data_IF_755113353724
#
_entry.id   IF_755113353724
#
_cell.length_a   1.000
_cell.length_b   1.000
_cell.length_c   1.000
_cell.angle_alpha   90.00
_cell.angle_beta   90.00
_cell.angle_gamma   90.00
#
_symmetry.space_group_name_H-M   'P 1'
#
loop_
_entity.id
_entity.type
_entity.pdbx_description
1 polymer ?
#
# COMPACT_ATOMS: atom_id res chain seq x y z
N UNK A 1 8.39 1.07 30.70
CA UNK A 1 7.40 1.41 29.31
C UNK A 1 6.58 0.14 29.49
N UNK A 2 5.31 0.45 28.95
CA UNK A 2 4.00 0.08 29.29
C UNK A 2 3.43 -0.59 27.63
N UNK A 3 3.70 -0.04 26.31
CA UNK A 3 3.61 -0.02 25.47
C UNK A 3 4.64 0.48 24.50
N UNK A 4 4.69 0.11 23.03
CA UNK A 4 5.71 0.57 22.13
C UNK A 4 3.88 1.07 20.97
N UNK A 5 4.08 2.26 20.49
CA UNK A 5 3.41 2.99 19.82
C UNK A 5 4.07 3.42 18.41
N UNK A 6 3.43 3.41 17.64
CA UNK A 6 4.15 4.06 16.02
C UNK A 6 5.32 3.55 15.54
N UNK A 7 5.84 2.68 15.73
CA UNK A 7 6.76 1.95 15.50
C UNK A 7 6.75 1.68 13.61
N UNK A 8 7.32 1.83 12.91
CA UNK A 8 7.43 2.02 11.74
C UNK A 8 8.09 0.48 10.97
N UNK A 9 7.54 -0.16 10.25
CA UNK A 9 7.83 -1.58 9.36
C UNK A 9 7.35 -3.14 9.82
N UNK A 10 7.01 -3.74 9.19
CA UNK A 10 6.75 -4.72 9.56
C UNK A 10 7.86 -6.02 9.93
N UNK A 11 8.92 -5.74 9.22
CA UNK A 11 9.88 -6.76 9.47
C UNK A 11 10.85 -6.21 10.89
N UNK A 12 10.87 -5.26 11.42
CA UNK A 12 11.16 -4.44 12.59
C UNK A 12 10.39 -5.47 13.55
N UNK A 13 8.71 -4.99 13.34
CA UNK A 13 8.00 -5.13 14.53
C UNK A 13 8.04 -6.66 15.00
N UNK A 14 8.25 -7.78 13.98
CA UNK A 14 8.43 -9.13 14.13
C UNK A 14 9.66 -9.31 15.01
N UNK A 15 10.55 -8.75 14.59
CA UNK A 15 11.92 -9.32 15.06
C UNK A 15 12.38 -8.59 16.04
N UNK A 16 11.60 -7.27 17.11
CA UNK A 16 10.84 -7.41 18.14
C UNK A 16 9.96 -7.84 19.54
N UNK A 17 9.74 -9.20 18.51
CA UNK A 17 8.33 -9.75 19.74
C UNK A 17 8.95 -10.75 20.31
N UNK A 18 10.03 -11.50 20.48
CA UNK A 18 10.79 -11.63 21.26
C UNK A 18 10.77 -11.09 22.41
N UNK A 19 11.63 -10.19 22.34
CA UNK A 19 11.79 -8.58 23.34
C UNK A 19 10.48 -8.20 23.93
N UNK A 20 9.30 -7.89 22.98
CA UNK A 20 8.02 -7.70 23.44
C UNK A 20 7.55 -8.60 24.70
N UNK A 21 7.48 -9.67 24.48
CA UNK A 21 6.97 -10.93 25.16
C UNK A 21 8.03 -11.08 26.33
N UNK A 22 8.87 -11.18 26.38
CA UNK A 22 9.85 -11.06 27.81
C UNK A 22 9.62 -9.95 28.97
N UNK A 23 9.32 -8.80 28.26
CA UNK A 23 9.30 -7.09 28.59
C UNK A 23 7.77 -7.41 29.30
N UNK A 24 6.64 -8.10 28.48
CA UNK A 24 5.62 -7.78 28.97
C UNK A 24 4.78 -6.69 28.18
N UNK A 25 5.26 -6.28 27.50
CA UNK A 25 4.67 -5.50 26.06
C UNK A 25 3.35 -5.87 25.14
N UNK A 26 3.03 -4.39 24.72
CA UNK A 26 2.29 -4.60 23.56
C UNK A 26 2.99 -3.74 22.62
N UNK A 27 2.65 -3.48 21.08
CA UNK A 27 2.96 -2.98 20.25
C UNK A 27 1.94 -2.73 19.16
N UNK A 28 1.83 -1.35 18.77
CA UNK A 28 0.63 -0.21 18.03
C UNK A 28 1.68 -0.20 16.82
N UNK A 29 2.18 -1.10 15.98
CA UNK A 29 3.12 -0.58 15.00
C UNK A 29 2.14 0.39 14.16
N UNK A 30 3.17 1.01 12.86
CA UNK A 30 2.86 1.45 11.99
C UNK A 30 2.96 0.37 10.59
N UNK A 31 1.73 -0.75 10.70
CA UNK A 31 2.38 -1.54 9.90
C UNK A 31 1.29 -2.60 10.01
N UNK A 32 0.62 -3.52 9.08
CA UNK A 32 -0.89 -3.55 8.48
C UNK A 32 -0.57 -5.43 8.28
N UNK A 33 0.54 -6.56 8.64
CA UNK A 33 0.48 -7.06 8.23
C UNK A 33 -0.68 -8.34 8.38
N UNK A 34 -1.18 -9.49 7.65
CA UNK A 34 -2.13 -9.66 8.12
C UNK A 34 -1.81 -10.96 8.55
N UNK A 35 -0.61 -11.01 8.79
CA UNK A 35 -0.09 -12.76 9.58
C UNK A 35 -0.14 -12.19 11.44
N UNK A 36 -0.63 -10.76 12.11
CA UNK A 36 -0.75 -9.97 13.16
C UNK A 36 -2.60 -10.62 13.51
N UNK A 37 -2.74 -11.24 12.55
CA UNK A 37 -4.72 -11.95 13.09
C UNK A 37 -4.05 -13.32 13.70
N UNK A 38 -2.75 -13.49 13.59
CA UNK A 38 -2.66 -14.84 14.20
C UNK A 38 -1.72 -15.22 14.91
N UNK A 39 -2.41 -15.39 16.78
CA UNK A 39 -1.86 -15.56 17.80
C UNK A 39 -0.46 -16.49 17.96
N UNK A 40 -0.05 -17.30 16.48
CA UNK A 40 1.40 -17.94 16.66
C UNK A 40 2.20 -17.22 16.31
N UNK A 41 1.90 -16.23 15.04
CA UNK A 41 2.67 -15.10 14.88
C UNK A 41 3.53 -14.39 15.62
N UNK A 42 2.21 -13.30 15.97
CA UNK A 42 2.40 -11.98 16.76
C UNK A 42 2.46 -12.31 18.39
N UNK A 43 2.16 -13.53 18.98
CA UNK A 43 2.08 -14.23 20.07
C UNK A 43 0.97 -13.19 20.80
N UNK A 44 -0.09 -13.02 20.47
CA UNK A 44 -0.98 -11.56 20.93
C UNK A 44 -0.44 -10.38 21.14
N UNK A 45 0.57 -9.97 20.78
CA UNK A 45 1.04 -9.04 21.70
C UNK A 45 0.77 -7.53 20.83
N UNK A 46 0.76 -7.89 18.99
CA UNK A 46 0.48 -6.47 18.18
C UNK A 46 -0.99 -5.85 18.33
N UNK A 47 -1.13 -4.72 18.79
CA UNK A 47 -2.81 -4.08 18.39
C UNK A 47 -2.60 -3.24 16.96
N UNK A 48 -3.23 -4.26 16.31
CA UNK A 48 -3.42 -3.41 14.70
C UNK A 48 -4.94 -2.49 14.72
N UNK A 49 -4.49 -1.03 14.27
CA UNK A 49 -5.40 -0.25 14.32
C UNK A 49 -6.21 0.78 13.01
N UNK A 50 -5.27 -0.72 11.62
CA UNK A 50 -5.69 -0.87 10.42
C UNK A 50 -6.17 -1.67 9.50
N UNK A 51 -6.63 -1.66 8.67
CA UNK A 51 -7.15 -2.74 7.27
C UNK A 51 -5.97 -3.73 6.83
N UNK A 52 -5.39 -4.97 7.56
CA UNK A 52 -4.01 -5.73 6.21
C UNK A 52 -4.00 -5.26 5.24
N UNK A 53 -3.28 -5.45 4.57
CA UNK A 53 -2.13 -5.24 3.15
C UNK A 53 -3.35 -5.89 2.75
N UNK A 54 -3.29 -7.36 2.62
CA UNK A 54 -4.28 -8.65 2.22
C UNK A 54 -5.34 -7.85 1.86
N UNK A 55 -6.36 -7.22 3.10
CA UNK A 55 -7.88 -6.40 2.69
C UNK A 55 -7.32 -5.70 1.64
N UNK A 56 -6.15 -4.39 2.28
CA UNK A 56 -6.43 -3.66 1.62
C UNK A 56 -5.92 -3.97 -0.08
N UNK A 57 -5.06 -4.93 -0.41
CA UNK A 57 -5.38 -5.35 -1.41
C UNK A 57 -6.50 -5.57 -2.55
N UNK A 58 -7.18 -6.27 -2.33
CA UNK A 58 -8.64 -6.84 -2.40
C UNK A 58 -9.64 -6.01 -2.44
N UNK A 59 -9.59 -4.97 -1.48
CA UNK A 59 -10.06 -4.05 -1.84
C UNK A 59 -9.54 -2.85 -2.63
N UNK A 60 -8.59 -3.18 -2.80
CA UNK A 60 -8.08 -1.57 -4.14
C UNK A 60 -8.70 -2.22 -5.70
N UNK A 61 -8.58 -3.84 -5.38
CA UNK A 61 -8.91 -4.11 -6.93
C UNK A 61 -10.67 -4.26 -7.25
N UNK A 62 -11.00 -4.72 -5.88
CA UNK A 62 -12.74 -4.94 -6.21
C UNK A 62 -13.19 -3.55 -6.07
N UNK A 63 -12.64 -2.35 -5.71
CA UNK A 63 -13.53 -1.25 -5.74
C UNK A 63 -12.87 -0.29 -7.49
N UNK A 64 -12.08 -0.70 -7.54
CA UNK A 64 -11.52 -0.42 -9.23
C UNK A 64 -12.30 -0.42 -10.21
N UNK A 65 -12.54 -2.29 -10.03
CA UNK A 65 -13.65 -2.78 -10.91
C UNK A 65 -14.93 -2.07 -10.88
N UNK A 66 -15.31 -1.97 -9.78
CA UNK A 66 -17.04 -1.78 -9.35
C UNK A 66 -16.98 -0.14 -9.80
N UNK A 67 -15.56 1.05 -9.38
CA UNK A 67 -15.83 2.60 -9.16
C UNK A 67 -15.23 3.23 -10.45
N UNK A 68 -14.24 2.48 -11.26
CA UNK A 68 -13.68 3.13 -12.24
C UNK A 68 -14.57 2.63 -13.92
N UNK A 69 -14.25 4.16 -14.63
CA UNK A 69 -14.86 4.19 -15.86
C UNK A 69 -13.99 3.42 -16.97
N UNK A 70 -13.48 2.11 -16.58
CA UNK A 70 -12.40 1.36 -17.56
C UNK A 70 -12.97 -0.56 -17.28
N UNK A 71 -12.24 -0.94 -18.24
CA UNK A 71 -12.87 -2.10 -18.61
C UNK A 71 -11.70 -3.34 -17.74
N UNK A 72 -11.08 -3.50 -16.52
CA UNK A 72 -10.26 -3.52 -15.86
C UNK A 72 -9.77 -5.30 -16.36
N UNK A 73 -9.33 -6.08 -17.02
CA UNK A 73 -8.71 -7.31 -17.66
C UNK A 73 -7.48 -7.82 -17.10
N UNK A 74 -6.57 -6.90 -17.14
CA UNK A 74 -4.99 -7.55 -16.92
C UNK A 74 -4.64 -6.67 -15.59
N UNK A 75 -4.13 -6.88 -14.88
CA UNK A 75 -2.79 -6.29 -13.53
C UNK A 75 -1.70 -6.51 -13.45
N UNK A 76 -0.79 -6.04 -13.33
CA UNK A 76 0.41 -5.60 -12.66
C UNK A 76 0.71 -6.04 -11.13
N UNK A 77 1.67 -6.49 -10.40
CA UNK A 77 1.92 -6.42 -9.17
C UNK A 77 3.23 -6.20 -9.17
N UNK A 78 3.55 -4.84 -8.54
CA UNK A 78 4.69 -4.96 -7.68
C UNK A 78 4.55 -4.16 -6.23
N UNK A 79 5.82 -4.41 -5.93
CA UNK A 79 6.57 -4.45 -4.29
C UNK A 79 7.48 -5.16 -3.75
N UNK A 80 7.83 -5.17 -2.61
CA UNK A 80 9.32 -6.12 -2.33
C UNK A 80 8.31 -7.02 -1.64
N UNK A 81 9.33 -8.20 -1.66
CA UNK A 81 8.74 -9.28 -1.41
C UNK A 81 9.14 -9.22 0.39
N UNK A 82 8.09 -10.29 0.58
CA UNK A 82 7.80 -10.38 2.10
C UNK A 82 6.71 -10.19 2.59
N UNK A 83 6.56 -9.29 4.29
CA UNK A 83 5.27 -9.20 4.79
C UNK A 83 4.64 -8.01 4.45
N UNK A 84 5.19 -7.16 3.80
CA UNK A 84 4.21 -5.74 3.22
C UNK A 84 3.96 -6.09 1.66
N UNK A 85 4.86 -6.13 1.21
CA UNK A 85 4.46 -6.26 -0.50
C UNK A 85 4.08 -8.05 -0.91
N UNK A 86 4.49 -8.42 -0.28
CA UNK A 86 4.28 -9.90 -0.74
C UNK A 86 2.26 -10.21 -0.28
N UNK A 87 1.86 -9.63 0.90
CA UNK A 87 0.72 -9.55 1.79
C UNK A 87 -0.08 -8.67 0.75
N UNK A 88 0.37 -7.81 0.73
CA UNK A 88 -0.61 -6.88 -0.43
C UNK A 88 -1.12 -7.93 -2.11
N UNK A 89 0.18 -8.34 -2.45
CA UNK A 89 -0.15 -8.79 -3.57
C UNK A 89 -0.43 -10.32 -3.78
N UNK A 90 -1.15 -11.07 -2.12
CA UNK A 90 -1.71 -11.96 -1.62
C UNK A 90 -3.19 -11.53 -1.86
N UNK A 91 -3.58 -9.90 -1.75
CA UNK A 91 -4.70 -9.60 -1.25
C UNK A 91 -5.69 -9.67 -3.14
N UNK A 92 -4.58 -9.01 -3.71
CA UNK A 92 -4.70 -9.03 -5.43
C UNK A 92 -5.05 -9.39 -5.91
N UNK A 93 -4.54 -10.69 -5.73
CA UNK A 93 -4.09 -11.91 -6.68
C UNK A 93 -5.64 -12.32 -6.25
N UNK A 94 -5.86 -12.61 -5.08
CA UNK A 94 -7.19 -13.25 -4.72
C UNK A 94 -8.65 -12.80 -5.49
N UNK A 95 -8.53 -11.45 -5.28
CA UNK A 95 -9.47 -10.34 -6.27
C UNK A 95 -9.59 -10.79 -7.24
N UNK A 96 -8.48 -10.72 -8.27
CA UNK A 96 -8.08 -11.28 -9.31
C UNK A 96 -8.93 -12.53 -9.74
N UNK A 97 -8.74 -13.12 -8.97
CA UNK A 97 -9.17 -14.59 -9.09
C UNK A 97 -10.70 -14.57 -8.88
N UNK A 98 -10.97 -13.70 -7.72
CA UNK A 98 -12.44 -14.03 -7.70
C UNK A 98 -13.25 -13.42 -9.04
N UNK A 99 -12.95 -12.44 -9.09
CA UNK A 99 -12.99 -11.39 -10.19
C UNK A 99 -12.99 -11.83 -11.37
N UNK A 100 -12.07 -12.92 -12.11
CA UNK A 100 -11.89 -13.37 -13.27
C UNK A 100 -10.77 -12.54 -13.82
N UNK A 101 -10.19 -11.54 -13.42
CA UNK A 101 -9.13 -10.48 -13.82
C UNK A 101 -7.99 -11.34 -13.71
N UNK A 102 -7.29 -11.02 -14.86
CA UNK A 102 -5.69 -11.80 -14.87
C UNK A 102 -4.31 -10.95 -14.52
N UNK A 103 -3.94 -11.56 -13.64
CA UNK A 103 -2.53 -11.07 -13.29
C UNK A 103 -1.54 -11.23 -14.46
N UNK A 104 -1.15 -10.29 -14.86
CA UNK A 104 0.00 -10.80 -16.03
C UNK A 104 1.32 -10.98 -15.91
N UNK A 105 1.82 -10.13 -14.51
CA UNK A 105 3.32 -10.30 -14.21
C UNK A 105 2.70 -9.63 -12.56
N UNK A 106 3.90 -10.57 -11.94
CA UNK A 106 4.27 -9.41 -10.54
C UNK A 106 5.71 -9.74 -10.58
N UNK A 107 6.03 -8.57 -9.48
CA UNK A 107 7.73 -7.94 -9.57
C UNK A 107 7.50 -7.94 -8.56
N UNK A 108 8.18 -8.90 -7.29
CA UNK A 108 8.37 -8.88 -5.92
C UNK A 108 9.61 -9.27 -5.72
N UNK A 109 10.88 -8.67 -5.89
CA UNK A 109 12.03 -8.88 -5.36
C UNK A 109 12.47 -8.27 -3.61
N UNK A 110 13.54 -8.83 -2.92
CA UNK A 110 13.58 -8.31 -1.88
C UNK A 110 13.84 -6.88 -2.15
N UNK A 111 13.57 -5.74 -1.00
CA UNK A 111 13.69 -4.60 -1.07
C UNK A 111 15.24 -3.80 -1.36
N UNK A 112 16.12 -5.08 -1.05
CA UNK A 112 17.77 -4.89 -1.62
C UNK A 112 18.04 -4.66 -3.23
N UNK A 113 16.92 -5.64 -3.79
CA UNK A 113 16.92 -6.11 -4.89
C UNK A 113 16.07 -5.46 -6.17
N UNK A 114 15.45 -4.51 -5.31
CA UNK A 114 14.33 -3.63 -6.11
C UNK A 114 15.41 -2.90 -7.29
N UNK A 115 14.92 -2.72 -8.67
CA UNK A 115 15.40 -2.04 -9.85
C UNK A 115 13.85 -1.40 -10.43
N UNK A 116 14.32 -0.16 -10.54
CA UNK A 116 13.14 0.33 -10.99
C UNK A 116 13.26 0.51 -12.31
N UNK A 117 14.23 0.32 -13.29
CA UNK A 117 14.28 0.02 -14.50
C UNK A 117 13.42 -1.38 -14.74
N UNK A 118 13.80 -1.99 -14.07
CA UNK A 118 13.01 -3.52 -14.77
C UNK A 118 11.52 -3.96 -14.13
N UNK A 119 10.99 -3.14 -13.42
CA UNK A 119 9.68 -2.34 -12.78
C UNK A 119 9.04 -1.74 -14.14
N UNK A 120 9.78 -0.40 -14.70
CA UNK A 120 9.27 0.37 -15.60
C UNK A 120 9.43 -0.97 -16.95
N UNK A 121 10.37 -1.75 -16.85
CA UNK A 121 10.61 -2.24 -18.38
C UNK A 121 9.41 -3.27 -18.46
N UNK A 122 8.88 -3.97 -17.11
CA UNK A 122 7.27 -4.73 -17.43
C UNK A 122 6.48 -3.87 -18.09
N UNK A 123 5.84 -2.94 -17.48
CA UNK A 123 5.01 -1.77 -17.89
C UNK A 123 5.30 -1.71 -19.53
N UNK A 124 6.28 -1.74 -19.94
CA UNK A 124 6.63 -0.93 -21.22
C UNK A 124 6.34 -2.21 -21.78
N UNK A 125 6.94 -4.01 -21.73
CA UNK A 125 6.80 -4.90 -22.49
C UNK A 125 5.42 -6.08 -22.56
N UNK A 126 5.05 -5.31 -21.11
CA UNK A 126 3.81 -6.25 -20.99
C UNK A 126 2.78 -4.95 -20.57
N UNK A 127 1.86 -4.22 -21.36
CA UNK A 127 1.36 -3.77 -21.10
C UNK A 127 -0.32 -4.04 -19.84
N UNK A 128 -0.57 -3.65 -19.17
CA UNK A 128 -1.45 -3.55 -18.19
C UNK A 128 -2.45 -2.71 -17.79
N UNK A 129 -3.85 -2.99 -17.56
CA UNK A 129 -5.19 -1.63 -17.76
C UNK A 129 -4.64 -0.96 -15.91
N UNK A 130 -4.48 -1.65 -15.31
CA UNK A 130 -3.72 -1.38 -13.83
C UNK A 130 -2.83 -2.35 -13.34
N UNK A 131 -2.29 -1.31 -12.21
CA UNK A 131 -0.94 -1.89 -11.79
C UNK A 131 -1.16 -1.64 -10.39
N UNK A 132 -0.63 -2.12 -9.02
CA UNK A 132 -1.01 -2.32 -7.37
C UNK A 132 0.61 -2.33 -7.29
N UNK A 133 1.21 -1.09 -7.01
CA UNK A 133 2.26 -0.99 -6.25
C UNK A 133 2.09 -1.65 -4.56
N UNK A 134 2.96 -1.98 -3.92
CA UNK A 134 3.31 -1.77 -2.56
C UNK A 134 4.93 -1.82 -2.53
N UNK A 135 5.74 -0.36 -2.48
CA UNK A 135 6.41 0.03 -1.98
C UNK A 135 6.36 1.16 -1.34
N UNK A 136 8.21 1.47 -1.17
CA UNK A 136 7.82 2.53 -0.28
C UNK A 136 7.78 4.16 -1.30
N UNK A 137 7.34 5.25 -0.35
CA UNK A 137 6.88 6.45 -1.61
C UNK A 137 8.31 7.04 -2.41
N UNK A 138 9.44 6.84 -2.27
CA UNK A 138 10.36 7.10 -3.23
C UNK A 138 11.05 6.39 -4.38
N UNK A 139 10.67 5.15 -3.88
CA UNK A 139 10.32 3.67 -5.03
C UNK A 139 9.17 4.17 -5.80
N UNK A 140 7.88 4.30 -5.12
CA UNK A 140 6.84 4.59 -5.54
C UNK A 140 7.16 5.69 -6.99
N UNK A 141 7.37 6.60 -6.78
CA UNK A 141 7.38 7.80 -7.42
C UNK A 141 8.34 8.00 -8.14
N UNK A 142 9.55 7.17 -8.41
CA UNK A 142 10.74 6.93 -9.28
C UNK A 142 10.07 5.67 -10.76
N UNK A 143 9.04 4.73 -9.90
CA UNK A 143 8.34 3.97 -10.70
C UNK A 143 7.46 4.37 -11.56
N UNK A 144 6.66 5.27 -10.84
CA UNK A 144 5.29 6.52 -11.80
C UNK A 144 6.15 7.34 -12.81
N UNK A 145 7.19 8.01 -12.09
CA UNK A 145 7.92 8.77 -12.85
C UNK A 145 8.73 8.46 -14.36
N UNK A 146 9.54 7.34 -13.99
CA UNK A 146 9.74 6.46 -15.02
C UNK A 146 8.52 5.90 -16.46
N UNK A 147 7.79 4.93 -15.70
CA UNK A 147 6.53 5.14 -16.56
C UNK A 147 6.15 6.09 -17.29
N UNK A 148 5.74 7.04 -16.84
CA UNK A 148 5.38 8.59 -17.47
C UNK A 148 6.27 9.01 -18.35
N UNK A 149 7.58 9.20 -18.51
CA UNK A 149 8.45 9.18 -19.17
C UNK A 149 8.95 8.08 -20.70
N UNK A 150 8.33 7.45 -20.15
CA UNK A 150 7.95 6.07 -21.46
C UNK A 150 6.46 6.23 -21.91
N UNK A 151 5.68 7.24 -21.82
CA UNK A 151 4.30 7.63 -22.22
C UNK A 151 3.71 6.84 -21.50
N UNK A 152 3.63 5.72 -20.54
CA UNK A 152 2.92 5.08 -19.71
C UNK A 152 2.32 5.79 -18.54
N UNK A 153 0.58 5.64 -18.52
CA UNK A 153 0.22 5.85 -17.42
C UNK A 153 -1.09 4.97 -17.06
N UNK A 154 -0.75 3.47 -16.61
CA UNK A 154 -1.97 2.64 -16.48
C UNK A 154 -2.35 3.61 -14.90
N UNK A 155 -3.31 2.61 -14.71
CA UNK A 155 -3.76 2.88 -13.17
C UNK A 155 -3.34 2.71 -12.32
N UNK A 156 -2.63 3.55 -11.53
CA UNK A 156 -1.94 3.15 -10.24
C UNK A 156 -2.81 2.65 -8.57
N UNK A 157 -3.25 1.58 -8.29
CA UNK A 157 -4.17 1.43 -7.43
C UNK A 157 -2.79 0.72 -6.06
N UNK A 158 -2.51 2.30 -5.97
CA UNK A 158 -1.04 1.85 -4.72
C UNK A 158 -1.93 1.56 -3.07
N UNK A 159 -0.86 0.57 -2.15
CA UNK A 159 -0.85 0.48 -1.15
C UNK A 159 -1.02 2.08 -0.12
N UNK A 160 -1.50 2.05 1.05
CA UNK A 160 -1.58 3.08 1.62
C UNK A 160 -0.03 3.65 2.27
N UNK A 161 1.08 2.75 2.66
CA UNK A 161 2.52 3.35 2.55
C UNK A 161 3.03 3.48 1.70
N UNK A 162 2.80 3.05 0.38
CA UNK A 162 3.14 3.93 -0.94
C UNK A 162 2.88 5.58 -0.95
N UNK A 163 2.20 6.03 -0.38
CA UNK A 163 1.77 7.40 -0.53
C UNK A 163 2.83 8.32 -0.06
N UNK A 164 2.92 9.52 -0.18
CA UNK A 164 3.19 10.84 0.47
C UNK A 164 2.53 12.09 0.14
N UNK A 165 2.41 13.31 1.38
CA UNK A 165 1.36 13.88 0.44
C UNK A 165 2.03 14.81 0.22
N UNK A 166 3.33 14.80 -0.15
CA UNK A 166 4.17 15.79 -1.39
C UNK A 166 3.72 15.23 -2.74
N UNK A 167 3.24 13.74 -2.76
CA UNK A 167 2.88 13.66 -4.13
C UNK A 167 1.51 14.47 -5.11
N UNK A 168 1.03 15.26 -4.25
CA UNK A 168 0.02 15.95 -4.05
C UNK A 168 -0.62 17.24 -4.44
N UNK A 169 1.44 17.80 -3.97
CA UNK A 169 1.27 19.38 -3.31
C UNK A 169 1.96 19.92 -5.23
N UNK A 170 1.13 20.67 -4.94
CA UNK A 170 1.28 22.03 -6.15
C UNK A 170 2.62 22.09 -6.83
N UNK A 171 2.91 22.05 -8.12
CA UNK A 171 4.95 21.81 -8.58
C UNK A 171 5.34 20.32 -8.59
N UNK A 172 4.55 19.24 -7.81
CA UNK A 172 5.16 18.11 -7.95
C UNK A 172 4.98 17.29 -9.09
N UNK A 173 5.53 16.20 -9.70
CA UNK A 173 5.63 15.54 -10.96
C UNK A 173 4.34 14.95 -10.79
N UNK A 174 4.13 14.26 -9.67
CA UNK A 174 3.08 12.62 -9.72
C UNK A 174 2.04 13.36 -9.66
N UNK A 175 1.44 15.10 -8.98
CA UNK A 175 0.59 15.42 -8.82
C UNK A 175 -0.63 15.46 -10.27
N UNK A 176 -0.10 15.75 -11.11
CA UNK A 176 -1.14 15.46 -12.48
C UNK A 176 -1.91 14.05 -12.47
N UNK A 177 -1.14 13.21 -12.37
CA UNK A 177 -1.68 11.57 -12.02
C UNK A 177 -3.04 11.46 -11.14
N UNK A 178 -2.72 12.34 -10.16
CA UNK A 178 -4.07 11.87 -9.22
C UNK A 178 -5.74 12.55 -9.72
N UNK A 179 -4.78 13.79 -9.98
CA UNK A 179 -5.88 14.70 -10.79
C UNK A 179 -6.61 14.34 -11.69
N UNK A 180 -6.01 13.74 -12.84
CA UNK A 180 -6.24 12.92 -13.87
C UNK A 180 -6.83 11.66 -13.24
N UNK A 181 -7.13 11.09 -12.42
CA UNK A 181 -7.79 9.87 -12.00
C UNK A 181 -6.81 8.49 -12.56
N UNK A 182 -5.33 8.58 -12.68
CA UNK A 182 -4.32 7.69 -13.29
C UNK A 182 -3.86 7.31 -11.62
N UNK A 183 -4.08 7.88 -10.73
CA UNK A 183 -3.16 7.41 -9.46
C UNK A 183 -4.56 7.36 -8.19
N UNK A 184 -4.65 6.05 -7.55
CA UNK A 184 -5.39 5.85 -6.48
C UNK A 184 -4.45 5.37 -5.08
N UNK A 185 -4.74 5.98 -4.07
CA UNK A 185 -4.20 5.08 -2.61
C UNK A 185 -5.52 4.21 -2.10
N UNK A 186 -5.29 3.42 -0.90
CA UNK A 186 -6.02 2.86 -0.30
C UNK A 186 -5.50 3.53 0.66
N UNK A 187 -6.60 3.78 1.58
CA UNK A 187 -6.55 4.12 2.79
C UNK A 187 -7.39 3.96 3.75
N UNK A 188 -7.55 3.63 5.19
CA UNK A 188 -7.97 2.85 6.25
C UNK A 188 -8.53 4.02 7.07
N UNK A 189 -8.17 5.06 6.68
CA UNK A 189 -8.69 6.45 7.65
C UNK A 189 -8.85 7.49 6.94
N UNK A 190 -10.13 8.55 6.78
CA UNK A 190 -10.52 9.48 6.52
C UNK A 190 -9.18 10.52 6.34
N UNK A 191 -8.79 11.66 5.07
CA UNK A 191 -8.23 12.82 5.43
C UNK A 191 -8.44 13.46 6.31
N UNK A 192 -7.78 14.63 6.46
CA UNK A 192 -7.99 15.65 7.78
C UNK A 192 -8.76 16.07 7.23
N UNK A 193 -9.66 17.09 6.65
CA UNK A 193 -10.24 17.72 5.67
C UNK A 193 -12.03 17.04 5.92
N UNK A 194 -12.10 15.70 6.03
CA UNK A 194 -13.31 15.04 6.21
C UNK A 194 -14.35 15.77 6.88
N UNK A 195 -15.39 15.50 6.61
CA UNK A 195 -16.38 16.29 7.24
C UNK A 195 -17.31 14.88 8.35
N UNK A 196 -16.30 14.64 9.26
CA UNK A 196 -16.63 14.01 10.52
C UNK A 196 -16.85 14.38 11.77
N UNK A 197 -17.55 14.06 12.28
CA UNK A 197 -17.27 14.46 14.16
C UNK A 197 -16.04 14.46 14.76
N UNK A 198 -15.56 13.61 14.48
CA UNK A 198 -13.86 12.92 14.61
C UNK A 198 -12.77 13.91 14.20
N UNK A 199 -13.20 14.14 12.75
CA UNK A 199 -11.87 15.03 12.09
C UNK A 199 -12.35 16.50 12.46
N UNK A 200 -13.81 16.87 12.67
CA UNK A 200 -13.75 18.14 13.44
C UNK A 200 -13.69 18.41 15.01
N UNK A 201 -13.29 17.59 15.35
CA UNK A 201 -12.96 17.61 17.41
C UNK A 201 -11.42 17.32 16.64
N UNK A 202 -11.06 16.40 16.46
CA UNK A 202 -9.17 17.08 15.82
C UNK A 202 -8.69 18.71 15.76
N UNK A 203 -9.57 18.95 14.23
CA UNK A 203 -9.14 20.01 13.82
C UNK A 203 -9.27 21.16 15.14
N UNK A 204 -10.72 20.65 15.61
CA UNK A 204 -10.72 22.46 16.48
C UNK A 204 -9.54 22.12 17.81
N UNK A 205 -8.87 20.62 17.93
CA UNK A 205 -7.99 20.60 19.02
C UNK A 205 -6.60 21.24 18.09
N UNK A 206 -6.06 21.48 16.85
CA UNK A 206 -5.36 21.63 16.63
C UNK A 206 -5.17 23.33 16.20
N UNK A 207 -6.12 23.98 16.11
CA UNK A 207 -6.73 25.06 15.85
C UNK A 207 -6.51 25.94 17.12
N UNK A 208 -6.49 25.63 18.10
CA UNK A 208 -6.57 25.97 19.48
C UNK A 208 -5.44 26.14 20.27
#
# INVERSE_FOLDING_TARGET
>A
VAALAMSLGTPQTLFILDELDKDNMIAAPMSWYSGYAYKELDKGLIVEFGSSYCAQGMNALDWALASLPVDIKTVGIIGNAGDYGGDWAKGVQAAAEANGVTVAWSYLPPATEFDVAQAVGLMVTQPVDAYFPALGPTAMAQVAGGAFQQGITPIAMMAAPSFNDSFVREGFALAPLFTSGSMYVTAFTQPYEADTPGHAAMRATFEA
#
